data_IF_904418257212
#
_entry.id   IF_904418257212
#
_cell.length_a   1.000
_cell.length_b   1.000
_cell.length_c   1.000
_cell.angle_alpha   90.00
_cell.angle_beta   90.00
_cell.angle_gamma   90.00
#
_symmetry.space_group_name_H-M   'P 1'
#
loop_
_entity.id
_entity.type
_entity.pdbx_description
1 polymer ?
#
# COMPACT_ATOMS: atom_id res chain seq x y z
N UNK A 1 3.40 26.15 -11.20
CA UNK A 1 2.23 25.37 -11.56
C UNK A 1 1.62 25.16 -10.11
N UNK A 2 0.28 25.56 -9.92
CA UNK A 2 -0.38 25.11 -8.72
C UNK A 2 -1.02 23.84 -8.70
N UNK A 3 -1.16 23.26 -7.18
CA UNK A 3 -1.06 21.91 -7.48
C UNK A 3 -2.91 21.71 -8.26
N UNK A 4 -4.00 22.55 -8.01
CA UNK A 4 -4.73 22.56 -8.51
C UNK A 4 -5.31 23.92 -8.97
N UNK A 5 -6.52 24.37 -9.71
CA UNK A 5 -7.18 25.45 -9.81
C UNK A 5 -7.72 26.33 -9.24
N UNK A 6 -7.26 27.55 -8.38
CA UNK A 6 -8.24 28.03 -7.55
C UNK A 6 -9.02 29.15 -8.32
N UNK A 7 -10.05 29.19 -8.19
CA UNK A 7 -10.69 30.21 -8.67
C UNK A 7 -11.37 31.00 -7.55
N UNK A 8 -11.92 32.21 -7.52
CA UNK A 8 -12.18 32.99 -6.29
C UNK A 8 -13.46 32.75 -5.92
N UNK A 9 -13.79 32.62 -5.00
CA UNK A 9 -14.96 31.76 -4.43
C UNK A 9 -15.88 32.67 -4.58
N UNK A 10 -16.87 32.70 -4.87
CA UNK A 10 -18.14 33.87 -4.93
C UNK A 10 -18.84 33.08 -3.49
N UNK A 11 -19.64 32.13 -3.26
CA UNK A 11 -20.07 31.64 -2.12
C UNK A 11 -19.42 31.18 -0.87
N UNK A 12 -19.44 31.35 0.30
CA UNK A 12 -18.63 30.38 1.19
C UNK A 12 -19.53 29.72 1.58
N UNK A 13 -20.92 28.95 1.16
CA UNK A 13 -22.01 28.07 1.49
C UNK A 13 -21.29 27.16 1.01
N UNK A 14 -20.93 26.48 0.13
CA UNK A 14 -20.81 25.56 -1.05
C UNK A 14 -19.64 24.84 -0.19
N UNK A 15 -18.54 25.48 0.55
CA UNK A 15 -17.11 25.06 0.94
C UNK A 15 -17.66 25.06 2.75
N UNK A 16 -18.40 25.38 3.07
CA UNK A 16 -18.83 25.26 4.84
C UNK A 16 -19.70 23.81 4.73
N UNK A 17 -20.68 23.53 3.22
CA UNK A 17 -21.08 22.22 3.24
C UNK A 17 -20.80 21.43 3.01
N UNK A 18 -19.09 21.27 2.45
CA UNK A 18 -18.28 20.17 2.44
C UNK A 18 -17.48 20.35 3.87
N UNK A 19 -17.18 21.54 4.34
CA UNK A 19 -16.77 21.01 5.89
C UNK A 19 -17.84 20.47 6.91
N UNK A 20 -19.27 20.70 6.73
CA UNK A 20 -20.08 19.70 7.58
C UNK A 20 -19.58 18.28 6.58
N UNK A 21 -20.24 18.12 5.49
CA UNK A 21 -19.77 16.73 4.94
C UNK A 21 -18.43 16.25 5.58
N UNK A 22 -17.49 16.61 5.43
CA UNK A 22 -15.65 16.27 5.47
C UNK A 22 -15.89 15.86 7.16
N UNK A 23 -16.53 16.64 7.83
CA UNK A 23 -16.82 15.73 9.46
C UNK A 23 -17.62 14.82 10.00
N UNK A 24 -18.71 14.74 8.57
CA UNK A 24 -19.75 13.67 8.78
C UNK A 24 -21.14 14.04 9.43
N UNK A 25 -21.15 15.36 9.25
CA UNK A 25 -22.15 15.90 10.78
C UNK A 25 -23.70 16.26 9.53
N UNK A 26 -24.70 15.99 10.05
CA UNK A 26 -26.17 15.83 9.81
C UNK A 26 -26.76 17.52 9.92
N UNK A 27 -25.92 18.42 10.50
CA UNK A 27 -26.25 19.93 10.75
C UNK A 27 -25.78 20.82 10.92
N UNK A 28 -25.89 21.82 10.91
CA UNK A 28 -25.11 23.36 10.40
C UNK A 28 -25.00 22.98 12.33
N UNK A 29 -25.67 22.84 13.08
CA UNK A 29 -25.49 23.16 14.57
C UNK A 29 -23.94 22.16 15.33
N UNK A 30 -24.14 20.87 14.18
CA UNK A 30 -22.52 20.14 14.81
C UNK A 30 -21.69 20.84 14.51
N UNK A 31 -21.83 21.45 13.32
CA UNK A 31 -20.52 22.23 12.67
C UNK A 31 -19.81 23.55 13.45
N UNK A 32 -21.21 24.51 14.44
CA UNK A 32 -21.34 25.79 15.40
C UNK A 32 -20.88 25.33 16.50
N UNK A 33 -21.37 23.81 17.36
CA UNK A 33 -20.83 23.22 18.08
C UNK A 33 -19.27 23.00 18.09
N UNK A 34 -18.97 22.38 17.46
CA UNK A 34 -17.31 21.76 16.99
C UNK A 34 -16.52 22.48 17.37
N UNK A 35 -16.92 23.72 16.17
CA UNK A 35 -16.01 25.09 15.92
C UNK A 35 -16.13 26.13 17.47
N UNK A 36 -16.84 25.92 18.60
CA UNK A 36 -17.37 26.43 19.78
C UNK A 36 -17.67 28.05 19.29
N UNK A 37 -18.71 27.92 18.30
CA UNK A 37 -18.90 29.36 17.72
C UNK A 37 -20.75 29.19 18.31
N UNK A 38 -21.60 29.89 18.39
CA UNK A 38 -22.88 30.50 17.76
C UNK A 38 -23.21 29.66 17.01
N UNK A 39 -24.75 29.45 16.73
CA UNK A 39 -24.91 29.60 15.47
C UNK A 39 -25.30 30.80 14.79
N UNK A 40 -25.70 31.55 14.94
CA UNK A 40 -25.83 33.18 14.59
C UNK A 40 -24.11 33.46 14.10
N UNK A 41 -23.31 33.31 14.49
CA UNK A 41 -21.94 33.22 13.82
C UNK A 41 -21.76 32.57 12.56
N UNK A 42 -21.92 31.01 13.04
CA UNK A 42 -22.00 30.49 11.55
C UNK A 42 -23.24 30.77 10.69
N UNK A 43 -24.13 31.11 10.96
CA UNK A 43 -24.62 31.98 10.05
C UNK A 43 -24.21 32.88 9.24
N UNK A 44 -24.52 33.93 10.36
CA UNK A 44 -23.12 34.82 9.56
C UNK A 44 -21.92 34.78 8.26
N UNK A 45 -21.19 33.82 8.34
CA UNK A 45 -20.17 32.93 7.84
C UNK A 45 -20.59 32.50 6.53
N UNK A 46 -22.09 31.68 6.67
CA UNK A 46 -22.55 31.37 5.16
C UNK A 46 -22.93 32.88 4.30
N UNK A 47 -23.72 34.45 5.39
CA UNK A 47 -24.02 35.37 4.17
C UNK A 47 -22.51 36.00 3.88
N UNK A 48 -21.63 36.32 4.59
CA UNK A 48 -20.82 37.41 4.45
C UNK A 48 -19.57 36.95 2.90
N UNK A 49 -20.36 35.43 2.50
CA UNK A 49 -19.12 35.23 1.56
C UNK A 49 -17.61 35.37 1.67
N UNK A 50 -16.70 34.91 0.82
CA UNK A 50 -15.20 34.52 0.97
C UNK A 50 -15.12 33.26 1.24
N UNK A 51 -13.89 32.84 1.22
CA UNK A 51 -13.06 31.93 1.91
C UNK A 51 -13.11 31.81 3.21
N UNK A 52 -13.67 30.44 4.03
CA UNK A 52 -13.37 29.99 5.08
C UNK A 52 -12.18 29.83 5.42
N UNK A 53 -11.01 29.97 5.56
CA UNK A 53 -9.92 29.51 5.51
C UNK A 53 -9.34 29.07 6.89
N UNK A 54 -9.80 29.52 7.85
CA UNK A 54 -9.73 29.29 9.41
C UNK A 54 -10.22 27.77 9.54
N UNK A 55 -11.49 27.45 8.90
CA UNK A 55 -12.76 26.41 8.84
C UNK A 55 -11.94 25.12 8.49
N UNK A 56 -11.29 25.79 7.23
CA UNK A 56 -11.11 24.85 5.85
C UNK A 56 -9.49 24.25 6.29
N UNK A 57 -8.77 24.92 7.21
CA UNK A 57 -7.65 24.13 7.20
C UNK A 57 -7.96 23.37 8.75
N UNK A 58 -8.12 24.05 9.63
CA UNK A 58 -9.04 22.86 10.67
C UNK A 58 -9.83 21.84 10.14
N UNK A 59 -10.11 22.38 9.22
CA UNK A 59 -10.81 20.81 8.86
C UNK A 59 -10.20 19.47 8.20
N UNK A 60 -9.33 20.13 7.40
CA UNK A 60 -7.95 19.72 6.89
C UNK A 60 -7.57 18.96 7.61
N UNK A 61 -6.86 19.67 8.65
CA UNK A 61 -5.95 18.81 10.16
C UNK A 61 -6.28 17.96 10.84
N UNK A 62 -8.10 17.73 10.68
CA UNK A 62 -8.69 16.94 11.87
C UNK A 62 -9.10 15.92 11.05
N UNK A 63 -9.65 16.30 9.57
CA UNK A 63 -10.25 15.14 9.01
C UNK A 63 -9.28 14.61 7.84
N UNK A 64 -8.40 14.90 7.41
CA UNK A 64 -7.24 14.70 6.36
C UNK A 64 -7.91 14.74 4.83
N UNK A 65 -9.15 15.49 5.08
CA UNK A 65 -9.92 15.91 3.36
C UNK A 65 -9.10 17.01 2.57
N UNK A 66 -9.51 16.53 1.34
CA UNK A 66 -8.52 17.25 0.87
C UNK A 66 -9.30 18.75 0.26
N UNK A 67 -7.79 19.28 0.39
CA UNK A 67 -7.87 21.16 0.03
C UNK A 67 -8.64 21.20 -1.36
N UNK A 68 -7.93 20.53 -2.34
CA UNK A 68 -9.02 21.33 -3.25
C UNK A 68 -10.30 20.76 -3.64
N UNK A 69 -10.68 19.89 -2.91
CA UNK A 69 -12.20 18.74 -2.89
C UNK A 69 -13.19 19.94 -1.77
N UNK A 70 -12.49 20.37 -0.73
CA UNK A 70 -13.01 21.09 -0.35
C UNK A 70 -12.86 23.11 -0.60
N UNK A 71 -12.50 23.31 -1.15
CA UNK A 71 -12.04 24.45 -2.06
C UNK A 71 -13.06 25.18 -3.16
N UNK A 72 -12.98 23.96 -3.72
CA UNK A 72 -12.99 23.91 -5.17
C UNK A 72 -14.88 22.49 -5.50
N UNK A 73 -14.50 21.73 -4.60
CA UNK A 73 -15.61 20.36 -4.79
C UNK A 73 -15.21 19.81 -6.29
N UNK A 74 -13.96 19.76 -6.36
CA UNK A 74 -13.31 19.34 -8.15
C UNK A 74 -12.16 18.66 -7.19
N UNK A 75 -11.62 17.08 -7.52
CA UNK A 75 -11.69 16.01 -6.69
C UNK A 75 -11.92 15.07 -6.05
N UNK A 76 -11.09 14.47 -5.27
CA UNK A 76 -11.44 13.18 -3.98
C UNK A 76 -11.49 14.04 -2.65
N UNK A 77 -12.88 13.90 -1.97
CA UNK A 77 -12.86 14.20 -0.71
C UNK A 77 -12.20 14.11 0.31
N UNK A 78 -11.56 12.75 0.73
CA UNK A 78 -10.58 12.48 1.20
C UNK A 78 -9.31 11.32 0.13
N UNK A 79 -8.29 12.46 0.25
CA UNK A 79 -7.04 11.86 0.12
C UNK A 79 -7.18 9.77 0.18
N UNK A 80 -8.14 9.04 -0.02
CA UNK A 80 -7.99 7.73 0.27
C UNK A 80 -7.65 7.27 -1.18
N UNK A 81 -6.32 7.64 -0.96
CA UNK A 81 -5.54 6.39 -1.14
C UNK A 81 -5.61 5.31 -0.27
N UNK A 82 -6.70 4.61 0.31
CA UNK A 82 -6.48 2.94 0.14
C UNK A 82 -5.42 2.52 -1.01
N UNK A 83 -4.41 3.65 -1.16
CA UNK A 83 -3.63 2.48 -1.97
C UNK A 83 -3.33 1.42 -1.74
N UNK A 84 -4.44 0.34 -2.32
CA UNK A 84 -4.38 -0.83 -1.96
C UNK A 84 -2.73 -1.47 -2.49
N UNK A 85 -1.72 -0.69 -1.38
CA UNK A 85 -0.68 -0.85 -1.69
C UNK A 85 -0.39 -2.22 -0.56
N UNK A 86 0.26 -3.40 -0.79
CA UNK A 86 1.21 -4.33 -0.05
C UNK A 86 2.38 -3.46 0.36
N UNK A 87 2.59 -3.58 1.50
CA UNK A 87 4.15 -3.61 2.58
C UNK A 87 4.34 -4.53 2.80
N UNK A 88 5.85 -4.31 2.79
CA UNK A 88 6.27 -5.75 3.22
C UNK A 88 7.45 -5.67 3.36
N UNK A 89 8.79 -6.49 4.19
CA UNK A 89 9.62 -6.76 4.72
C UNK A 89 10.82 -6.63 3.78
N UNK A 90 11.99 -5.99 3.00
CA UNK A 90 12.40 -5.89 2.16
C UNK A 90 13.80 -6.60 2.76
N UNK A 91 14.33 -7.36 1.91
CA UNK A 91 15.76 -8.19 2.25
C UNK A 91 16.69 -8.40 0.80
N UNK A 92 17.83 -8.69 1.14
CA UNK A 92 18.77 -8.72 -0.66
C UNK A 92 19.22 -10.01 0.50
N UNK A 93 20.03 -10.50 -0.75
CA UNK A 93 20.98 -11.78 -0.64
C UNK A 93 22.54 -11.02 -1.07
N UNK A 94 23.15 -11.54 -0.27
CA UNK A 94 24.48 -11.11 -0.60
C UNK A 94 25.70 -12.45 -0.92
N UNK A 95 25.91 -12.99 -1.33
CA UNK A 95 26.67 -13.87 -1.07
C UNK A 95 26.41 -15.65 -0.96
N UNK A 96 25.00 -15.39 -1.01
CA UNK A 96 24.02 -16.83 -0.90
C UNK A 96 23.58 -16.15 1.21
N UNK A 97 23.88 -15.09 1.70
CA UNK A 97 23.74 -14.14 3.13
C UNK A 97 22.21 -13.47 2.85
N UNK A 98 21.32 -13.50 4.05
CA UNK A 98 20.43 -12.75 3.52
C UNK A 98 20.77 -11.39 4.90
N UNK A 99 20.20 -10.22 4.09
CA UNK A 99 20.91 -9.51 5.05
C UNK A 99 19.46 -8.27 4.53
N UNK A 100 18.95 -7.43 6.17
CA UNK A 100 17.66 -6.54 5.94
C UNK A 100 17.93 -5.33 4.64
N UNK A 101 17.17 -4.98 4.38
CA UNK A 101 17.21 -3.71 3.24
C UNK A 101 15.55 -3.07 3.23
N UNK A 102 15.22 -2.52 4.70
CA UNK A 102 14.71 -1.69 4.68
C UNK A 102 12.79 -2.47 4.17
N UNK A 103 12.09 -1.87 3.89
CA UNK A 103 10.94 -2.15 3.57
C UNK A 103 10.53 -1.97 1.86
N UNK A 104 9.45 -2.98 0.89
CA UNK A 104 8.93 -2.57 -0.33
C UNK A 104 7.59 -2.43 -0.15
N UNK A 105 6.99 -1.40 -1.11
CA UNK A 105 5.90 -0.78 -1.12
C UNK A 105 5.49 -1.60 -2.41
N UNK A 106 4.67 -2.31 -3.03
CA UNK A 106 4.14 -2.57 -4.03
C UNK A 106 2.46 -2.35 -4.34
N UNK A 107 1.91 -1.67 -5.12
CA UNK A 107 0.36 -1.97 -5.51
C UNK A 107 -0.15 -3.13 -5.92
N UNK A 108 -0.58 -3.81 -5.49
CA UNK A 108 -1.80 -4.97 -5.45
C UNK A 108 -1.85 -5.55 -6.75
N UNK A 109 -2.61 -4.25 -7.23
CA UNK A 109 -2.97 -4.83 -9.01
C UNK A 109 -1.67 -5.06 -9.63
N UNK A 110 -0.52 -5.50 -9.00
CA UNK A 110 0.72 -5.71 -9.56
C UNK A 110 0.72 -6.97 -9.74
N UNK A 111 -0.62 -7.90 -8.78
CA UNK A 111 -0.51 -8.77 -9.20
C UNK A 111 -1.45 -9.68 -10.21
N UNK A 112 -1.16 -10.40 -10.70
CA UNK A 112 -1.93 -11.11 -12.12
C UNK A 112 -3.61 -11.37 -11.53
N UNK A 113 -4.57 -11.21 -11.97
CA UNK A 113 -5.83 -11.28 -11.62
C UNK A 113 -6.24 -12.61 -11.83
N UNK A 114 -6.69 -13.19 -10.43
CA UNK A 114 -6.80 -15.36 -10.10
C UNK A 114 -6.38 -15.16 -9.17
N UNK A 115 -4.51 -14.83 -9.05
CA UNK A 115 -3.46 -15.04 -8.04
C UNK A 115 -3.72 -14.15 -6.89
N UNK A 116 -4.15 -15.21 -5.71
CA UNK A 116 -4.27 -14.54 -4.61
C UNK A 116 -3.22 -13.95 -4.02
N UNK A 117 -3.49 -13.19 -3.24
CA UNK A 117 -2.53 -12.24 -2.98
C UNK A 117 -1.63 -13.12 -1.94
N UNK A 118 -0.24 -12.81 -1.25
CA UNK A 118 0.74 -13.40 -0.45
C UNK A 118 0.41 -13.04 0.76
N UNK A 119 0.13 -14.02 2.18
CA UNK A 119 -0.20 -14.27 3.21
C UNK A 119 0.72 -13.80 4.08
N UNK A 120 2.37 -13.78 3.58
CA UNK A 120 3.25 -13.82 4.57
C UNK A 120 4.28 -13.37 3.31
N UNK A 121 3.89 -11.97 3.18
CA UNK A 121 5.18 -11.65 1.70
C UNK A 121 6.60 -10.82 2.43
N UNK A 122 7.61 -11.30 1.89
CA UNK A 122 8.94 -10.76 1.67
C UNK A 122 9.59 -10.78 0.22
N UNK A 123 9.63 -8.93 0.07
CA UNK A 123 10.67 -8.93 -1.11
C UNK A 123 11.85 -9.32 -1.10
N UNK A 124 12.88 -10.16 -1.90
CA UNK A 124 13.91 -10.79 -1.80
C UNK A 124 14.46 -10.16 -3.27
N UNK A 125 15.64 -9.18 -2.84
CA UNK A 125 16.45 -8.61 -4.07
C UNK A 125 17.45 -9.71 -4.05
N UNK A 126 18.01 -10.18 -5.31
CA UNK A 126 19.04 -11.09 -5.71
C UNK A 126 19.65 -10.90 -7.62
N UNK A 127 20.60 -10.50 -6.72
CA UNK A 127 21.45 -9.41 -8.04
C UNK A 127 20.75 -8.25 -8.37
N UNK A 128 20.15 -8.14 -10.08
CA UNK A 128 19.32 -7.45 -10.22
C UNK A 128 17.73 -7.26 -10.22
N UNK A 129 17.48 -8.13 -9.82
CA UNK A 129 15.94 -8.76 -9.39
C UNK A 129 15.09 -8.74 -8.92
N UNK A 130 13.90 -8.49 -8.33
CA UNK A 130 13.35 -8.61 -7.39
C UNK A 130 12.35 -9.61 -7.34
N UNK A 131 12.08 -10.34 -6.08
CA UNK A 131 11.27 -11.59 -5.96
C UNK A 131 10.14 -11.75 -4.86
N UNK A 132 8.95 -11.29 -5.02
CA UNK A 132 7.93 -11.35 -3.92
C UNK A 132 8.08 -12.65 -3.77
N UNK A 133 8.16 -13.06 -2.64
CA UNK A 133 7.76 -14.71 -1.81
C UNK A 133 6.87 -14.54 -0.63
N UNK A 134 6.09 -15.34 -0.91
CA UNK A 134 5.24 -15.65 0.38
C UNK A 134 5.91 -16.72 1.21
N UNK A 135 6.19 -16.24 2.62
CA UNK A 135 6.69 -17.68 3.38
C UNK A 135 5.70 -18.49 4.20
N UNK A 136 4.05 -17.96 4.25
CA UNK A 136 3.48 -18.91 4.15
C UNK A 136 2.87 -19.81 3.01
N UNK A 137 3.15 -21.37 3.33
CA UNK A 137 3.01 -22.22 2.55
C UNK A 137 2.85 -23.62 2.82
N UNK A 138 1.98 -24.35 2.29
CA UNK A 138 1.28 -25.47 2.54
C UNK A 138 2.18 -26.85 1.93
N UNK A 139 1.95 -26.94 0.76
CA UNK A 139 2.78 -27.52 0.20
C UNK A 139 3.76 -27.08 -0.82
N UNK A 140 4.98 -27.68 -1.27
CA UNK A 140 5.86 -27.50 -2.29
C UNK A 140 5.12 -28.30 -3.57
N UNK A 141 5.37 -27.54 -5.35
CA UNK A 141 4.90 -27.95 -5.78
C UNK A 141 6.44 -26.85 -6.93
N UNK A 142 5.93 -27.50 -8.15
CA UNK A 142 7.43 -27.22 -9.23
C UNK A 142 6.67 -25.52 -9.67
N UNK A 143 7.79 -24.83 -9.53
CA UNK A 143 7.94 -23.17 -9.37
C UNK A 143 9.47 -22.90 -9.01
N UNK A 144 9.36 -21.20 -8.78
CA UNK A 144 10.26 -21.04 -8.05
C UNK A 144 10.00 -20.81 -6.66
N UNK A 145 10.99 -21.01 -6.07
CA UNK A 145 11.60 -21.09 -4.54
C UNK A 145 12.71 -20.41 -4.22
N UNK A 146 12.14 -19.78 -2.76
CA UNK A 146 13.83 -19.66 -1.77
C UNK A 146 13.91 -20.42 -0.64
N UNK A 147 15.05 -20.86 -0.83
CA UNK A 147 15.67 -21.81 -0.66
C UNK A 147 16.78 -21.14 0.08
N UNK A 148 17.40 -22.31 1.31
CA UNK A 148 18.54 -22.01 1.60
C UNK A 148 19.16 -23.86 1.67
N UNK A 149 20.17 -23.38 1.34
CA UNK A 149 20.83 -25.29 0.81
C UNK A 149 22.24 -24.88 1.69
N UNK A 150 22.59 -25.61 2.37
CA UNK A 150 23.66 -25.92 3.35
C UNK A 150 24.17 -24.32 3.63
N UNK A 151 23.25 -23.42 4.01
CA UNK A 151 23.38 -22.26 5.09
C UNK A 151 23.44 -21.26 3.77
N UNK A 152 23.49 -21.44 2.53
CA UNK A 152 22.93 -20.19 1.43
C UNK A 152 22.13 -20.59 0.91
N UNK A 153 21.14 -19.05 0.97
CA UNK A 153 20.14 -18.32 0.21
C UNK A 153 20.40 -19.12 -1.04
N UNK A 154 19.64 -18.67 -1.68
CA UNK A 154 19.11 -18.44 -3.05
C UNK A 154 17.26 -18.89 -3.83
N UNK A 155 17.14 -17.64 -5.07
CA UNK A 155 16.18 -18.51 -5.48
C UNK A 155 16.54 -19.43 -6.75
N UNK A 156 15.81 -20.60 -6.77
CA UNK A 156 15.85 -21.91 -6.90
C UNK A 156 14.38 -22.71 -7.81
N UNK A 157 14.61 -22.88 -9.07
CA UNK A 157 13.62 -23.14 -9.82
C UNK A 157 13.39 -25.11 -8.71
N UNK A 158 12.52 -25.68 -8.08
CA UNK A 158 12.01 -26.84 -7.90
C UNK A 158 11.09 -27.69 -8.30
N UNK A 159 11.26 -28.95 -8.81
CA UNK A 159 10.70 -29.59 -10.05
C UNK A 159 10.45 -30.90 -8.88
N UNK A 160 9.21 -31.18 -8.54
CA UNK A 160 9.11 -32.37 -7.51
C UNK A 160 9.41 -33.95 -8.49
N UNK A 161 10.20 -34.64 -7.66
CA UNK A 161 10.31 -36.19 -8.44
C UNK A 161 9.32 -37.22 -7.13
N UNK A 162 9.41 -38.24 -7.78
CA UNK A 162 8.34 -39.15 -6.89
C UNK A 162 9.45 -39.88 -5.96
N UNK A 163 8.80 -39.72 -4.51
CA UNK A 163 9.70 -40.55 -3.74
C UNK A 163 9.82 -39.09 -2.47
N UNK A 164 9.72 -38.29 -2.93
CA UNK A 164 9.51 -36.87 -1.59
C UNK A 164 11.17 -36.15 -2.58
N UNK A 165 11.28 -36.58 -3.64
CA UNK A 165 12.58 -35.52 -4.47
C UNK A 165 12.23 -34.51 -5.19
N UNK A 166 12.97 -33.37 -5.03
CA UNK A 166 13.35 -32.61 -5.94
C UNK A 166 14.40 -32.42 -6.58
N UNK A 167 14.36 -31.51 -7.67
CA UNK A 167 15.25 -31.73 -8.72
C UNK A 167 15.48 -29.68 -8.46
N UNK A 168 16.68 -29.60 -7.92
CA UNK A 168 16.68 -28.09 -7.58
C UNK A 168 17.56 -27.56 -9.01
N UNK A 169 17.16 -26.47 -9.53
CA UNK A 169 17.86 -25.91 -11.09
C UNK A 169 17.69 -24.16 -10.19
N UNK A 170 18.77 -23.23 -11.63
CA UNK A 170 18.39 -22.06 -11.87
C UNK A 170 19.80 -21.52 -11.90
N UNK A 171 20.67 -22.04 -11.41
CA UNK A 171 21.96 -21.20 -11.49
C UNK A 171 23.00 -22.39 -11.49
N UNK A 172 23.47 -22.72 -12.41
CA UNK A 172 24.89 -23.52 -12.59
C UNK A 172 23.80 -24.80 -13.14
N UNK A 173 24.68 -26.14 -12.68
CA UNK A 173 24.23 -27.35 -13.17
C UNK A 173 23.01 -28.01 -12.13
N UNK A 174 22.13 -28.40 -12.42
CA UNK A 174 21.00 -28.66 -11.75
C UNK A 174 21.22 -30.20 -10.78
N UNK A 175 20.48 -30.33 -9.82
CA UNK A 175 20.85 -31.53 -8.96
C UNK A 175 19.96 -31.71 -8.77
N UNK A 176 19.59 -33.69 -8.02
CA UNK A 176 18.45 -34.39 -7.46
C UNK A 176 18.91 -34.18 -6.20
N UNK A 177 17.71 -34.12 -5.32
CA UNK A 177 18.06 -33.82 -3.74
C UNK A 177 16.76 -34.89 -2.84
N UNK A 178 16.73 -34.50 -1.85
CA UNK A 178 15.53 -35.29 -0.81
C UNK A 178 14.99 -33.96 -0.86
N UNK A 179 13.52 -33.54 -0.70
CA UNK A 179 12.84 -32.33 0.17
C UNK A 179 13.93 -31.92 1.25
N UNK A 180 13.94 -33.00 2.11
CA UNK A 180 14.16 -32.82 3.46
C UNK A 180 15.91 -32.68 4.01
N UNK A 181 16.90 -32.57 2.40
CA UNK A 181 17.62 -31.47 2.87
C UNK A 181 18.05 -30.36 2.29
N UNK A 182 17.02 -29.99 2.00
CA UNK A 182 17.11 -28.46 1.78
C UNK A 182 16.38 -27.67 2.50
N UNK A 183 16.33 -26.82 2.37
CA UNK A 183 15.29 -25.60 3.39
C UNK A 183 14.45 -24.65 2.67
N UNK A 184 13.13 -25.08 2.52
CA UNK A 184 12.08 -24.18 1.64
C UNK A 184 11.75 -23.40 2.37
N UNK A 185 12.46 -21.73 2.36
CA UNK A 185 11.76 -20.69 2.72
C UNK A 185 10.50 -19.57 2.44
N UNK A 186 10.21 -19.59 1.21
CA UNK A 186 9.32 -19.48 0.79
C UNK A 186 8.87 -19.72 -0.64
N UNK A 187 7.73 -19.20 -1.57
CA UNK A 187 7.23 -19.51 -2.79
C UNK A 187 7.60 -18.09 -3.57
N UNK A 188 7.92 -17.75 -4.37
CA UNK A 188 8.07 -16.86 -5.74
C UNK A 188 6.53 -16.87 -5.75
N UNK A 189 6.02 -15.40 -5.69
CA UNK A 189 4.87 -15.23 -6.23
C UNK A 189 4.60 -13.89 -6.98
N UNK A 190 5.77 -13.31 -7.44
CA UNK A 190 5.79 -12.48 -8.82
C UNK A 190 7.41 -12.16 -8.26
N UNK A 191 8.13 -12.06 -10.19
CA UNK A 191 9.19 -11.17 -10.30
C UNK A 191 9.31 -10.06 -10.92
N UNK A 192 9.80 -9.20 -10.77
CA UNK A 192 10.11 -7.85 -11.13
C UNK A 192 11.35 -7.68 -11.50
N UNK A 193 11.94 -7.35 -12.79
CA UNK A 193 13.25 -7.29 -13.61
C UNK A 193 13.76 -6.00 -13.84
#
# INVERSE_FOLDING_TARGET
MGKFSYGQISHSSDVLDRVIDAYGFTSKLMLAEHFDMASSSLAGRYKRGGFPADMVVRCVAETGASLEWLATGQGRKFDDEELDILKMPRRKIVDGLIYEAGMYMLDKVSFLPGVPLPSSPVCILEGNSQFIVDTSFTEVYDDQWLVDIEGKTSIRTLTRIPIRKVRVSGVGMAFDCSIEDIKILGRVVLTIK
#
